data_IF_660771405021
#
_entry.id   IF_660771405021
#
_cell.length_a   1.000
_cell.length_b   1.000
_cell.length_c   1.000
_cell.angle_alpha   90.00
_cell.angle_beta   90.00
_cell.angle_gamma   90.00
#
_symmetry.space_group_name_H-M   'P 1'
#
loop_
_entity.id
_entity.type
_entity.pdbx_description
1 polymer ?
#
# COMPACT_ATOMS: atom_id res chain seq x y z
N UNK A 1 -0.15 -31.37 -46.94
CA UNK A 1 1.39 -31.35 -47.21
C UNK A 1 1.64 -32.02 -45.55
N UNK A 2 2.04 -33.42 -45.41
CA UNK A 2 3.19 -33.61 -43.72
C UNK A 2 2.75 -33.27 -42.28
N UNK A 3 1.98 -33.49 -41.37
CA UNK A 3 2.18 -34.34 -40.49
C UNK A 3 3.73 -34.25 -40.23
N UNK A 4 3.90 -34.08 -39.10
CA UNK A 4 5.19 -34.90 -38.57
C UNK A 4 4.95 -35.33 -36.79
N UNK A 5 4.74 -36.71 -36.80
CA UNK A 5 4.17 -37.29 -35.50
C UNK A 5 5.47 -37.54 -34.82
N UNK A 6 6.34 -36.92 -33.72
CA UNK A 6 7.47 -36.98 -32.93
C UNK A 6 7.37 -38.09 -31.79
N UNK A 7 6.83 -39.38 -31.99
CA UNK A 7 6.64 -40.30 -31.23
C UNK A 7 8.03 -40.44 -29.86
N UNK A 8 7.92 -39.59 -28.83
CA UNK A 8 9.12 -40.06 -27.77
C UNK A 8 8.46 -41.72 -27.16
N UNK A 9 9.46 -42.68 -27.56
CA UNK A 9 9.39 -43.77 -27.49
C UNK A 9 9.95 -44.14 -25.70
N UNK A 10 9.43 -43.92 -24.86
CA UNK A 10 9.53 -44.49 -23.37
C UNK A 10 10.11 -45.62 -23.42
N UNK A 11 11.54 -45.86 -23.31
CA UNK A 11 11.60 -47.43 -22.88
C UNK A 11 11.23 -48.20 -21.59
N UNK A 12 10.05 -49.11 -21.80
CA UNK A 12 9.48 -49.93 -21.02
C UNK A 12 10.78 -50.74 -19.71
N UNK A 13 11.08 -50.16 -18.65
CA UNK A 13 11.90 -51.15 -17.51
C UNK A 13 10.73 -51.77 -16.98
N UNK A 14 10.21 -52.90 -17.70
CA UNK A 14 9.73 -54.05 -17.13
C UNK A 14 10.37 -54.43 -15.33
N UNK A 15 9.17 -53.98 -14.81
CA UNK A 15 9.07 -53.96 -13.23
C UNK A 15 8.46 -55.74 -12.75
N UNK A 16 9.39 -56.43 -11.99
CA UNK A 16 9.10 -58.01 -11.90
C UNK A 16 7.49 -57.65 -11.89
N UNK A 17 6.44 -58.70 -12.17
CA UNK A 17 5.47 -58.98 -11.99
C UNK A 17 5.64 -60.05 -11.01
N UNK A 18 4.88 -58.99 -10.06
CA UNK A 18 4.20 -59.31 -8.48
C UNK A 18 3.07 -60.55 -8.89
N UNK A 19 3.52 -61.73 -8.68
CA UNK A 19 2.11 -62.74 -8.63
C UNK A 19 1.23 -62.24 -7.77
N UNK A 20 0.04 -62.19 -8.52
CA UNK A 20 -1.64 -62.27 -7.85
C UNK A 20 -1.71 -63.45 -7.21
N UNK A 21 -1.21 -63.35 -6.18
CA UNK A 21 -2.00 -64.39 -5.05
C UNK A 21 -3.59 -64.28 -4.65
N UNK A 22 -4.32 -65.24 -5.44
CA UNK A 22 -6.22 -65.25 -5.12
C UNK A 22 -6.21 -65.24 -3.74
N UNK A 23 -6.81 -63.71 -3.01
CA UNK A 23 -7.43 -63.69 -2.02
C UNK A 23 -7.68 -62.33 -1.93
N UNK A 24 -9.39 -62.19 -1.89
CA UNK A 24 -10.08 -61.31 -1.78
C UNK A 24 -10.17 -59.50 -2.26
N UNK A 25 -11.23 -59.86 -3.58
CA UNK A 25 -11.25 -58.45 -3.95
C UNK A 25 -12.14 -57.72 -2.64
N UNK A 26 -11.17 -57.05 -1.93
CA UNK A 26 -11.91 -55.89 -1.50
C UNK A 26 -11.91 -55.06 -2.81
N UNK A 27 -13.26 -54.36 -2.41
CA UNK A 27 -14.10 -53.54 -3.39
C UNK A 27 -13.63 -52.44 -2.31
N UNK A 28 -12.78 -52.39 -2.62
CA UNK A 28 -11.87 -50.54 -2.49
C UNK A 28 -13.12 -50.01 -2.53
N UNK A 29 -13.78 -49.11 -1.63
CA UNK A 29 -15.22 -48.07 -1.73
C UNK A 29 -14.46 -47.11 -2.02
N UNK A 30 -14.72 -46.77 -3.23
CA UNK A 30 -14.40 -45.58 -4.39
C UNK A 30 -15.15 -44.67 -3.73
N UNK A 31 -13.92 -43.72 -2.76
CA UNK A 31 -14.71 -42.34 -2.30
C UNK A 31 -15.23 -41.42 -3.21
N UNK A 32 -16.45 -40.96 -3.32
CA UNK A 32 -16.84 -40.26 -3.91
C UNK A 32 -16.01 -38.91 -4.29
N UNK A 33 -15.78 -38.01 -4.79
CA UNK A 33 -14.71 -37.29 -5.70
C UNK A 33 -15.32 -36.03 -4.77
N UNK A 34 -13.98 -35.25 -3.76
CA UNK A 34 -14.00 -33.98 -3.19
C UNK A 34 -13.64 -33.31 -3.84
N UNK A 35 -13.80 -31.98 -3.68
CA UNK A 35 -13.33 -31.03 -4.54
C UNK A 35 -12.59 -29.88 -3.46
N UNK A 36 -11.64 -30.85 -2.59
CA UNK A 36 -10.69 -30.18 -1.80
C UNK A 36 -8.92 -30.18 -3.27
N UNK A 37 -8.59 -29.06 -3.20
CA UNK A 37 -6.85 -28.42 -3.66
C UNK A 37 -6.13 -29.37 -2.54
N UNK A 38 -5.06 -30.44 -3.08
CA UNK A 38 -3.87 -30.58 -2.29
C UNK A 38 -4.41 -31.84 -1.69
N UNK A 39 -5.47 -32.43 -1.92
CA UNK A 39 -5.85 -33.92 -1.49
C UNK A 39 -5.56 -34.55 -2.41
N UNK A 40 -4.86 -35.88 -1.73
CA UNK A 40 -4.50 -36.66 -2.68
C UNK A 40 -6.22 -37.72 -2.77
N UNK A 41 -6.77 -37.82 -3.37
CA UNK A 41 -7.46 -38.69 -3.68
C UNK A 41 -7.69 -39.92 -4.90
N UNK A 42 -8.71 -41.18 -4.97
CA UNK A 42 -8.22 -42.26 -5.57
C UNK A 42 -8.84 -41.95 -7.28
N UNK A 43 -8.70 -40.74 -7.83
CA UNK A 43 -8.93 -40.22 -9.09
C UNK A 43 -7.70 -40.06 -9.76
N UNK A 44 -7.73 -40.26 -10.87
CA UNK A 44 -6.84 -39.45 -11.96
C UNK A 44 -6.68 -37.59 -11.53
N UNK A 45 -5.47 -37.56 -11.82
CA UNK A 45 -5.23 -35.78 -11.59
C UNK A 45 -5.96 -34.45 -12.63
N UNK A 46 -5.94 -35.68 -13.85
CA UNK A 46 -7.14 -34.70 -15.06
C UNK A 46 -8.58 -34.67 -14.76
N UNK A 47 -8.97 -35.65 -13.44
CA UNK A 47 -10.41 -35.77 -13.60
C UNK A 47 -11.26 -35.10 -12.91
N UNK A 48 -12.62 -34.57 -13.57
CA UNK A 48 -13.08 -33.89 -12.83
C UNK A 48 -15.00 -34.10 -13.13
N UNK A 49 -15.37 -33.98 -11.27
CA UNK A 49 -16.90 -34.73 -11.72
C UNK A 49 -17.33 -33.85 -12.64
N UNK A 50 -18.51 -34.90 -13.21
CA UNK A 50 -19.82 -33.80 -13.75
C UNK A 50 -20.81 -32.59 -13.71
N UNK A 51 -20.51 -32.54 -11.82
CA UNK A 51 -21.47 -31.90 -11.29
C UNK A 51 -20.29 -30.49 -10.78
N UNK A 52 -19.02 -30.50 -11.28
CA UNK A 52 -18.34 -29.50 -11.11
C UNK A 52 -18.49 -28.06 -11.52
N UNK A 53 -18.85 -27.94 -12.78
CA UNK A 53 -19.21 -26.99 -13.37
C UNK A 53 -20.83 -26.55 -13.05
N UNK A 54 -21.63 -27.01 -12.56
CA UNK A 54 -22.98 -27.04 -12.21
C UNK A 54 -22.83 -26.09 -10.62
N UNK A 55 -21.34 -26.07 -10.12
CA UNK A 55 -21.03 -25.90 -8.90
C UNK A 55 -20.30 -24.36 -8.71
N UNK A 56 -20.38 -23.50 -9.96
CA UNK A 56 -19.50 -22.76 -10.25
C UNK A 56 -20.67 -21.20 -10.01
N UNK A 57 -19.75 -20.30 -8.96
CA UNK A 57 -20.37 -19.17 -8.86
C UNK A 57 -19.77 -18.39 -9.84
N UNK A 58 -20.84 -17.61 -10.46
CA UNK A 58 -20.74 -16.36 -11.23
C UNK A 58 -20.63 -15.04 -10.29
N UNK A 59 -19.89 -13.97 -10.11
CA UNK A 59 -19.81 -12.44 -9.34
C UNK A 59 -20.85 -12.53 -7.82
N UNK A 60 -20.55 -13.61 -7.19
CA UNK A 60 -21.08 -13.83 -5.78
C UNK A 60 -20.41 -12.93 -4.80
N UNK A 61 -18.93 -12.36 -5.02
CA UNK A 61 -18.40 -11.96 -4.60
C UNK A 61 -17.62 -10.24 -5.26
N UNK A 62 -18.92 -10.01 -6.21
CA UNK A 62 -18.48 -8.51 -6.75
C UNK A 62 -19.06 -7.25 -5.63
N UNK A 63 -17.93 -6.86 -5.34
CA UNK A 63 -18.48 -5.47 -4.21
C UNK A 63 -18.73 -4.37 -5.08
N UNK A 64 -20.17 -4.29 -5.36
CA UNK A 64 -20.30 -2.49 -5.53
C UNK A 64 -19.91 -1.81 -5.38
N UNK A 65 -19.21 -0.61 -5.73
CA UNK A 65 -18.27 0.34 -5.33
C UNK A 65 -19.49 1.58 -5.52
N UNK A 66 -19.99 2.82 -4.00
CA UNK A 66 -20.35 3.74 -4.02
C UNK A 66 -19.99 4.85 -4.66
N UNK A 67 -20.02 5.34 -5.37
CA UNK A 67 -19.83 6.82 -6.40
C UNK A 67 -19.14 7.71 -4.88
N UNK A 68 -19.21 7.49 -3.76
CA UNK A 68 -18.64 8.89 -2.85
C UNK A 68 -17.04 8.17 -2.41
N UNK A 69 -17.11 6.69 -2.10
CA UNK A 69 -15.95 6.10 -2.26
C UNK A 69 -14.97 6.17 -2.92
N UNK A 70 -15.43 5.74 -4.14
CA UNK A 70 -14.48 5.80 -5.71
C UNK A 70 -14.12 7.46 -5.63
N UNK A 71 -14.98 8.66 -5.18
CA UNK A 71 -14.66 9.98 -5.25
C UNK A 71 -13.61 10.27 -3.97
N UNK A 72 -13.32 10.00 -3.01
CA UNK A 72 -12.31 9.82 -2.22
C UNK A 72 -11.20 8.94 -2.73
N UNK A 73 -11.39 7.69 -3.42
CA UNK A 73 -10.22 6.85 -3.78
C UNK A 73 -9.69 8.43 -5.30
N UNK A 74 -9.81 8.76 -5.99
CA UNK A 74 -9.49 9.48 -7.52
C UNK A 74 -9.11 10.64 -6.64
N UNK A 75 -9.67 11.48 -5.71
CA UNK A 75 -9.09 12.70 -4.61
C UNK A 75 -7.74 12.45 -4.57
N UNK A 76 -6.93 11.28 -4.70
CA UNK A 76 -5.48 10.77 -4.04
C UNK A 76 -5.02 11.12 -4.90
N UNK A 77 -5.58 10.45 -6.52
CA UNK A 77 -4.90 10.68 -7.58
C UNK A 77 -4.64 12.52 -7.91
N UNK A 78 -5.84 12.68 -7.58
CA UNK A 78 -5.29 14.58 -7.47
C UNK A 78 -4.58 14.98 -6.62
N UNK A 79 -4.72 14.85 -5.37
CA UNK A 79 -3.45 15.27 -4.86
C UNK A 79 -2.40 14.85 -4.85
N UNK A 80 -1.98 13.93 -4.82
CA UNK A 80 -0.67 13.13 -5.79
C UNK A 80 0.12 13.79 -6.86
N UNK A 81 -0.92 14.07 -7.81
CA UNK A 81 -0.90 14.93 -8.76
C UNK A 81 -0.24 16.72 -8.64
N UNK A 82 -1.00 17.02 -8.05
CA UNK A 82 -0.90 18.42 -7.18
C UNK A 82 0.48 18.32 -6.78
N UNK A 83 0.69 17.44 -5.86
CA UNK A 83 2.33 17.50 -4.98
C UNK A 83 3.27 17.48 -6.20
N UNK A 84 3.10 16.55 -7.07
CA UNK A 84 4.13 16.87 -8.03
C UNK A 84 3.97 17.83 -8.70
N UNK A 85 2.99 18.55 -9.28
CA UNK A 85 3.08 20.21 -10.27
C UNK A 85 3.37 21.20 -8.73
N UNK A 86 2.87 20.91 -7.63
CA UNK A 86 3.80 21.54 -6.49
C UNK A 86 5.48 22.02 -6.73
N UNK A 87 6.04 20.64 -6.80
CA UNK A 87 7.62 20.50 -7.05
C UNK A 87 8.14 21.96 -8.10
N UNK A 88 6.97 20.97 -9.12
CA UNK A 88 7.42 21.74 -10.78
C UNK A 88 7.33 23.08 -10.87
N UNK A 89 6.51 23.88 -10.41
CA UNK A 89 6.43 24.63 -9.76
C UNK A 89 6.91 25.88 -9.01
N UNK A 90 7.59 25.16 -7.80
CA UNK A 90 8.61 25.91 -6.80
C UNK A 90 9.97 25.86 -7.95
N UNK A 91 10.12 24.75 -8.41
CA UNK A 91 11.47 24.74 -9.63
C UNK A 91 11.17 25.74 -10.55
N UNK A 92 10.06 25.99 -11.30
CA UNK A 92 10.28 26.78 -12.31
C UNK A 92 10.42 28.69 -11.76
N UNK A 93 9.44 28.78 -10.38
CA UNK A 93 9.44 29.91 -9.54
C UNK A 93 11.27 30.42 -9.09
N UNK A 94 12.19 29.11 -9.16
CA UNK A 94 13.09 29.51 -8.81
C UNK A 94 14.56 29.37 -9.99
N UNK A 95 14.06 28.86 -10.93
CA UNK A 95 15.06 28.86 -12.32
C UNK A 95 14.45 29.76 -13.11
N UNK A 96 13.28 30.25 -13.41
CA UNK A 96 12.86 31.15 -14.43
C UNK A 96 12.46 32.67 -13.78
N UNK A 97 11.65 33.00 -12.56
CA UNK A 97 11.82 33.90 -11.85
C UNK A 97 12.11 34.42 -10.52
N UNK A 98 13.63 33.38 -10.64
CA UNK A 98 14.40 33.65 -9.54
C UNK A 98 13.95 34.08 -8.13
N UNK A 99 12.91 32.73 -7.69
CA UNK A 99 12.81 32.87 -6.49
C UNK A 99 13.98 32.88 -5.20
N UNK A 100 13.24 32.95 -4.23
CA UNK A 100 14.11 33.02 -3.24
C UNK A 100 13.88 31.85 -2.35
N UNK A 101 14.81 30.33 -2.90
CA UNK A 101 15.02 29.16 -2.44
C UNK A 101 15.12 29.35 -0.38
N UNK A 102 15.01 30.15 0.03
CA UNK A 102 14.98 29.88 1.26
C UNK A 102 13.42 29.96 2.04
N UNK A 103 12.47 30.80 1.22
CA UNK A 103 10.77 30.75 1.45
C UNK A 103 10.46 29.63 1.51
N UNK A 104 10.19 28.87 0.63
CA UNK A 104 9.42 27.41 0.06
C UNK A 104 10.03 26.70 1.31
N UNK A 105 11.32 26.52 1.69
CA UNK A 105 11.90 25.64 2.63
C UNK A 105 11.52 25.58 3.74
N UNK A 106 11.46 27.11 4.35
CA UNK A 106 10.88 27.50 5.66
C UNK A 106 9.80 26.94 5.75
N UNK A 107 9.04 27.38 5.14
CA UNK A 107 7.43 27.21 5.18
C UNK A 107 7.62 25.73 5.37
N UNK A 108 8.10 25.12 3.86
CA UNK A 108 7.93 23.03 4.20
C UNK A 108 8.13 22.59 5.30
N UNK A 109 9.53 22.92 6.25
CA UNK A 109 10.25 22.45 6.98
C UNK A 109 9.40 22.81 8.67
N UNK A 110 8.81 23.81 8.40
CA UNK A 110 7.89 24.23 9.37
C UNK A 110 6.69 23.53 9.53
N UNK A 111 6.13 23.19 8.30
CA UNK A 111 4.86 22.58 8.22
C UNK A 111 5.36 20.70 8.85
N UNK A 112 6.40 20.44 8.23
CA UNK A 112 6.69 19.10 8.69
C UNK A 112 7.47 18.66 10.31
N UNK A 113 7.97 19.76 10.67
CA UNK A 113 8.10 19.57 12.10
C UNK A 113 6.81 19.72 13.00
N UNK A 114 5.80 20.90 12.93
CA UNK A 114 4.56 20.58 13.12
C UNK A 114 4.01 19.17 12.93
N UNK A 115 3.79 18.83 11.40
CA UNK A 115 3.29 17.26 11.35
C UNK A 115 3.62 16.22 12.20
N UNK A 116 4.96 16.65 11.93
CA UNK A 116 5.85 15.49 12.92
C UNK A 116 5.56 15.11 14.73
N UNK A 117 5.45 16.40 15.12
CA UNK A 117 5.17 16.47 16.19
C UNK A 117 3.77 15.79 17.06
N UNK A 118 2.52 16.64 15.77
CA UNK A 118 1.29 15.82 15.83
C UNK A 118 0.94 14.30 15.60
N UNK A 119 2.09 14.06 14.75
CA UNK A 119 2.67 12.31 14.55
C UNK A 119 2.72 11.55 15.89
N UNK A 120 3.53 11.82 16.63
CA UNK A 120 3.97 11.62 17.45
C UNK A 120 2.99 11.18 18.80
N UNK A 121 2.42 12.92 18.99
CA UNK A 121 1.69 12.88 19.99
C UNK A 121 0.19 12.14 19.89
N UNK A 122 0.17 12.12 18.53
CA UNK A 122 -1.33 11.07 18.17
C UNK A 122 -0.85 9.57 18.66
N UNK A 123 0.51 9.36 18.02
CA UNK A 123 0.76 8.07 17.91
C UNK A 123 1.03 7.49 19.37
N UNK A 124 1.36 8.57 20.51
CA UNK A 124 1.28 7.81 22.01
C UNK A 124 0.28 7.77 22.70
N UNK A 125 -0.56 8.91 22.27
CA UNK A 125 -2.23 8.84 22.57
C UNK A 125 -2.89 7.48 22.44
N UNK A 126 -2.85 6.81 21.15
CA UNK A 126 -3.42 6.05 20.62
C UNK A 126 -3.01 4.81 20.94
N UNK A 127 -1.61 4.57 21.41
CA UNK A 127 -0.85 3.73 21.91
C UNK A 127 -1.06 3.12 23.50
N UNK A 128 -1.16 4.55 24.13
CA UNK A 128 -1.59 4.21 25.20
C UNK A 128 -3.33 4.20 26.05
N UNK A 129 -3.60 4.78 24.86
CA UNK A 129 -5.52 3.87 25.16
C UNK A 129 -5.62 2.54 24.64
N UNK A 130 -4.58 1.88 24.02
CA UNK A 130 -4.85 0.41 23.18
C UNK A 130 -4.35 -0.03 24.90
N UNK A 131 -3.26 0.10 25.48
CA UNK A 131 -2.27 -0.51 26.53
C UNK A 131 -3.43 -0.19 27.56
N UNK A 132 -4.41 0.66 27.88
CA UNK A 132 -5.21 0.77 28.71
C UNK A 132 -6.51 -0.32 28.81
N UNK A 133 -7.18 -0.22 27.47
CA UNK A 133 -7.83 -1.33 26.80
C UNK A 133 -7.44 -2.30 27.52
N UNK A 134 -6.28 -3.04 26.78
CA UNK A 134 -5.72 -4.03 26.61
C UNK A 134 -5.48 -4.39 28.48
N UNK A 135 -4.83 -3.63 29.11
CA UNK A 135 -4.84 -3.83 31.03
C UNK A 135 -6.23 -3.97 31.05
N UNK A 136 -7.55 -3.37 30.61
CA UNK A 136 -8.71 -3.89 31.44
C UNK A 136 -8.77 -4.99 31.37
N UNK A 137 -8.59 -5.54 30.12
CA UNK A 137 -9.00 -6.81 29.26
C UNK A 137 -8.57 -7.98 30.20
N UNK A 138 -7.02 -8.21 30.55
CA UNK A 138 -6.43 -8.66 31.18
C UNK A 138 -6.76 -9.04 32.51
N UNK A 139 -7.44 -7.97 33.33
CA UNK A 139 -7.96 -7.94 34.86
C UNK A 139 -8.94 -8.49 34.54
N UNK A 140 -10.31 -8.24 33.92
CA UNK A 140 -11.00 -8.80 33.55
C UNK A 140 -10.74 -10.38 33.51
N UNK A 141 -9.96 -10.83 33.01
CA UNK A 141 -9.60 -12.04 32.87
C UNK A 141 -9.24 -13.14 34.01
N UNK A 142 -8.50 -12.08 34.48
CA UNK A 142 -7.45 -12.65 35.86
C UNK A 142 -8.86 -12.81 37.00
N UNK A 143 -9.20 -11.66 37.10
CA UNK A 143 -11.36 -12.07 37.90
C UNK A 143 -11.78 -13.31 37.24
N UNK A 144 -11.71 -13.44 36.32
CA UNK A 144 -12.51 -14.57 35.96
C UNK A 144 -12.21 -16.00 36.20
N UNK A 145 -10.73 -15.91 35.89
CA UNK A 145 -9.81 -17.47 36.11
C UNK A 145 -9.87 -17.37 37.65
N UNK A 146 -9.89 -16.79 38.64
CA UNK A 146 -10.01 -16.71 40.01
C UNK A 146 -11.07 -17.04 40.47
N UNK A 147 -12.30 -16.37 40.21
CA UNK A 147 -13.98 -17.42 40.17
C UNK A 147 -13.91 -18.26 39.90
N UNK A 148 -12.97 -19.13 38.92
CA UNK A 148 -13.30 -20.52 38.04
C UNK A 148 -12.46 -21.33 38.74
N UNK A 149 -11.61 -20.68 39.33
CA UNK A 149 -10.79 -21.80 40.12
C UNK A 149 -9.31 -22.05 39.55
N UNK A 150 -9.48 -21.64 37.91
CA UNK A 150 -8.37 -21.94 36.88
C UNK A 150 -7.29 -21.44 37.10
N UNK A 151 -5.82 -22.24 36.51
CA UNK A 151 -4.98 -21.15 36.41
C UNK A 151 -4.37 -20.11 35.13
N UNK A 152 -4.41 -19.15 35.65
CA UNK A 152 -4.37 -17.80 34.92
C UNK A 152 -3.33 -17.97 33.64
N UNK A 153 -3.20 -18.24 32.20
CA UNK A 153 -2.64 -17.64 31.68
C UNK A 153 -1.74 -16.58 31.28
N UNK A 154 -0.31 -17.10 31.56
CA UNK A 154 0.74 -15.69 31.34
C UNK A 154 0.31 -15.20 29.89
N UNK A 155 -0.54 -13.88 29.97
CA UNK A 155 -0.99 -12.89 28.97
C UNK A 155 0.58 -11.91 28.36
N UNK A 156 1.10 -12.10 27.63
CA UNK A 156 2.30 -10.97 26.87
C UNK A 156 1.02 -9.81 26.24
N UNK A 157 0.95 -8.81 26.87
CA UNK A 157 -0.08 -7.58 26.15
C UNK A 157 0.66 -6.96 24.78
N UNK A 158 1.97 -7.08 24.97
CA UNK A 158 2.87 -6.54 23.51
C UNK A 158 2.86 -7.68 22.18
N UNK A 159 2.22 -8.55 22.32
CA UNK A 159 1.41 -9.24 20.69
C UNK A 159 -0.07 -8.87 20.36
N UNK A 160 -0.38 -8.32 21.67
CA UNK A 160 -1.59 -7.73 21.01
C UNK A 160 -2.08 -6.28 20.78
N UNK A 161 -1.01 -5.42 20.82
CA UNK A 161 -1.00 -3.93 20.66
C UNK A 161 -0.59 -4.04 18.70
N UNK A 162 -1.46 -3.23 18.34
CA UNK A 162 -1.93 -3.04 16.85
C UNK A 162 -0.99 -1.80 16.49
N UNK A 163 -0.90 -0.52 17.29
CA UNK A 163 0.11 0.48 17.11
C UNK A 163 1.16 0.06 17.27
N UNK A 164 1.79 0.62 16.08
CA UNK A 164 3.38 0.98 16.49
C UNK A 164 3.76 1.77 17.66
N UNK A 165 5.53 1.98 18.20
CA UNK A 165 6.00 2.72 19.00
C UNK A 165 6.19 3.98 18.10
N UNK A 166 5.39 4.96 18.92
CA UNK A 166 6.26 6.46 18.48
C UNK A 166 7.63 6.70 18.87
N UNK A 167 7.90 6.71 17.22
CA UNK A 167 9.84 7.42 17.26
C UNK A 167 10.21 8.54 18.53
N UNK A 168 11.46 7.92 18.83
CA UNK A 168 11.80 8.93 19.94
C UNK A 168 12.57 10.39 18.87
N UNK A 169 12.25 11.40 19.67
CA UNK A 169 12.52 12.78 19.31
C UNK A 169 13.96 12.80 19.18
N UNK A 170 14.42 12.25 19.99
CA UNK A 170 16.17 12.64 19.78
C UNK A 170 16.84 11.33 18.42
N UNK A 171 16.04 10.28 18.34
CA UNK A 171 16.90 9.55 17.28
C UNK A 171 16.22 10.30 16.26
N UNK A 172 14.82 10.45 15.89
CA UNK A 172 14.37 11.12 14.94
C UNK A 172 15.55 12.65 14.39
N UNK A 173 15.84 13.29 15.14
CA UNK A 173 16.72 14.39 15.12
C UNK A 173 17.97 13.99 14.67
N UNK A 174 18.68 13.03 15.26
CA UNK A 174 20.18 12.58 14.84
C UNK A 174 19.76 12.24 13.14
N UNK A 175 19.00 11.30 13.22
CA UNK A 175 18.82 10.39 11.57
C UNK A 175 18.30 11.97 10.78
N UNK A 176 17.70 12.76 10.64
CA UNK A 176 17.37 14.21 10.26
C UNK A 176 18.50 14.89 9.99
N UNK A 177 19.46 15.30 10.86
CA UNK A 177 20.38 15.79 10.86
C UNK A 177 21.50 15.16 9.98
N UNK A 178 21.83 13.90 9.80
CA UNK A 178 22.60 13.19 8.88
C UNK A 178 22.30 13.24 7.73
N UNK A 179 20.69 13.41 7.32
CA UNK A 179 20.30 13.22 6.15
C UNK A 179 20.82 14.95 5.71
N UNK A 180 20.60 15.66 5.84
CA UNK A 180 20.48 17.00 6.08
C UNK A 180 22.16 17.19 5.75
N UNK A 181 23.11 17.16 6.62
CA UNK A 181 24.35 17.43 6.29
C UNK A 181 24.89 16.62 5.12
N UNK A 182 24.44 15.04 4.59
CA UNK A 182 24.96 14.33 3.58
C UNK A 182 24.24 15.21 2.67
N UNK A 183 22.99 15.70 2.47
CA UNK A 183 22.23 16.66 1.16
C UNK A 183 23.30 17.76 1.15
N UNK A 184 23.93 18.37 1.70
CA UNK A 184 24.89 19.52 2.14
C UNK A 184 25.77 19.48 1.61
N UNK A 185 26.68 18.07 1.70
CA UNK A 185 27.92 18.51 1.76
C UNK A 185 27.72 17.48 -0.22
N UNK A 186 26.90 16.46 -0.63
CA UNK A 186 26.64 16.19 -1.73
C UNK A 186 25.61 17.23 -2.97
N UNK A 187 25.63 18.09 -2.57
CA UNK A 187 24.75 19.44 -2.95
C UNK A 187 25.38 20.04 -4.20
N UNK A 188 26.72 20.18 -4.42
CA UNK A 188 28.54 21.03 -5.54
C UNK A 188 27.87 19.77 -6.47
N UNK A 189 27.84 18.24 -5.80
CA UNK A 189 27.78 17.37 -7.16
C UNK A 189 26.70 17.25 -7.99
N UNK A 190 25.65 16.89 -6.88
CA UNK A 190 23.99 16.77 -7.72
C UNK A 190 23.90 18.31 -8.43
N UNK A 191 24.12 19.66 -8.28
CA UNK A 191 23.91 20.40 -8.53
C UNK A 191 24.83 20.35 -10.22
N UNK A 192 25.94 20.28 -10.26
CA UNK A 192 26.90 20.11 -11.54
C UNK A 192 26.33 18.66 -12.49
N UNK A 193 25.32 17.43 -11.48
CA UNK A 193 25.39 16.21 -12.75
C UNK A 193 24.96 16.55 -13.85
N UNK A 194 23.95 17.53 -14.60
CA UNK A 194 23.54 17.42 -15.93
C UNK A 194 24.38 19.08 -16.31
N UNK A 195 24.92 19.13 -16.16
CA UNK A 195 25.78 20.58 -16.65
C UNK A 195 25.98 20.54 -18.31
N UNK A 196 26.25 19.36 -18.41
CA UNK A 196 26.67 19.04 -19.99
C UNK A 196 25.10 18.98 -20.68
N UNK A 197 23.99 18.51 -20.23
CA UNK A 197 22.88 18.23 -21.35
C UNK A 197 22.04 19.54 -21.30
N UNK A 198 21.57 19.66 -22.52
CA UNK A 198 20.87 21.14 -22.90
C UNK A 198 19.89 20.61 -21.95
N UNK A 199 19.18 22.22 -21.55
CA UNK A 199 17.76 22.42 -20.57
C UNK A 199 16.29 21.93 -21.44
N UNK A 200 16.08 21.41 -22.83
CA UNK A 200 15.22 20.67 -23.59
C UNK A 200 15.03 19.38 -23.12
N UNK A 201 16.36 18.75 -23.21
CA UNK A 201 16.13 17.25 -22.58
C UNK A 201 15.66 17.45 -21.11
N UNK A 202 16.22 18.20 -20.48
CA UNK A 202 15.88 17.86 -18.99
C UNK A 202 14.56 17.90 -18.39
N UNK A 203 13.75 19.27 -19.42
CA UNK A 203 12.17 19.65 -18.98
C UNK A 203 11.18 18.13 -19.74
N UNK A 204 12.12 17.36 -20.92
CA UNK A 204 11.38 16.30 -21.55
C UNK A 204 12.11 15.01 -20.60
N UNK A 205 13.13 14.87 -20.01
CA UNK A 205 13.59 14.01 -18.85
C UNK A 205 12.22 14.31 -17.62
N UNK A 206 11.95 15.03 -17.32
CA UNK A 206 11.15 15.33 -16.15
C UNK A 206 9.88 15.15 -16.09
N UNK A 207 9.39 15.58 -17.61
CA UNK A 207 8.19 15.38 -17.51
C UNK A 207 7.86 13.93 -18.16
N UNK A 208 8.72 12.65 -18.27
CA UNK A 208 8.94 11.82 -18.62
C UNK A 208 8.94 10.97 -17.00
N UNK A 209 9.61 11.60 -16.31
CA UNK A 209 9.70 10.77 -14.64
C UNK A 209 8.33 11.67 -13.93
N UNK A 210 7.93 12.38 -13.97
CA UNK A 210 6.66 13.14 -13.65
C UNK A 210 5.41 12.12 -14.23
N UNK A 211 4.94 11.64 -15.57
CA UNK A 211 4.38 10.52 -15.89
C UNK A 211 4.59 8.94 -15.43
N UNK A 212 6.04 8.93 -14.78
CA UNK A 212 6.52 7.26 -14.34
C UNK A 212 6.13 7.15 -12.91
N UNK A 213 6.49 8.57 -12.43
CA UNK A 213 6.08 8.51 -10.48
C UNK A 213 4.48 8.76 -10.44
N UNK A 214 3.70 9.05 -11.22
CA UNK A 214 1.91 8.83 -11.39
C UNK A 214 1.52 7.63 -11.26
N UNK A 215 2.04 6.78 -12.80
CA UNK A 215 1.34 5.45 -13.39
C UNK A 215 2.86 4.10 -12.43
N UNK A 216 3.31 4.75 -11.30
CA UNK A 216 3.95 3.69 -10.85
C UNK A 216 3.61 4.18 -9.03
N UNK A 217 2.94 4.92 -8.37
CA UNK A 217 1.92 5.38 -7.44
C UNK A 217 1.27 4.51 -7.33
N UNK A 218 1.35 3.82 -5.90
CA UNK A 218 0.55 3.08 -5.07
C UNK A 218 -0.69 3.80 -4.42
N UNK A 219 -1.89 3.87 -4.93
CA UNK A 219 -3.13 4.39 -4.53
C UNK A 219 -3.86 3.60 -3.71
N UNK A 220 -3.31 2.06 -3.57
CA UNK A 220 -3.91 1.29 -3.04
C UNK A 220 -3.94 1.56 -1.20
N UNK A 221 -5.11 1.54 -0.60
CA UNK A 221 -5.13 2.06 1.10
C UNK A 221 -5.53 0.73 1.88
N UNK A 222 -4.99 -0.24 2.09
CA UNK A 222 -5.04 -1.16 3.39
C UNK A 222 -4.63 -0.51 4.44
N UNK A 223 -5.95 -0.19 4.95
CA UNK A 223 -5.95 -0.23 6.68
C UNK A 223 -6.34 -1.84 7.09
N UNK A 224 -5.20 -2.37 8.43
CA UNK A 224 -6.08 -3.21 9.27
C UNK A 224 -6.99 -3.44 9.76
N UNK A 225 -7.61 -4.40 9.22
CA UNK A 225 -8.71 -4.50 9.88
C UNK A 225 -8.56 -4.27 11.34
N UNK A 226 -9.55 -3.31 12.14
CA UNK A 226 -9.77 -3.90 13.86
C UNK A 226 -9.46 -5.26 14.49
N UNK A 227 -8.78 -5.73 14.52
CA UNK A 227 -9.00 -7.28 15.26
C UNK A 227 -10.02 -6.84 16.24
N UNK A 228 -11.37 -7.56 16.58
CA UNK A 228 -12.06 -7.93 16.95
C UNK A 228 -11.63 -8.54 18.43
N UNK A 229 -11.28 -8.36 19.54
CA UNK A 229 -11.11 -9.08 20.95
C UNK A 229 -12.19 -9.78 20.80
N UNK A 230 -11.95 -11.17 21.49
CA UNK A 230 -12.67 -12.74 21.24
C UNK A 230 -13.68 -11.82 22.85
N UNK A 231 -15.29 -12.02 22.42
CA UNK A 231 -15.66 -11.87 23.12
C UNK A 231 -15.39 -12.38 24.98
N UNK A 232 -16.09 -11.84 26.11
CA UNK A 232 -15.49 -12.31 27.37
C UNK A 232 -16.42 -13.67 27.47
N UNK A 233 -15.81 -15.06 27.52
CA UNK A 233 -17.15 -15.91 27.79
C UNK A 233 -16.90 -16.69 26.70
N UNK A 234 -16.55 -16.65 25.72
CA UNK A 234 -16.44 -17.35 24.30
C UNK A 234 -15.51 -18.36 24.70
N UNK A 235 -15.70 -19.41 25.13
CA UNK A 235 -15.03 -20.93 25.02
C UNK A 235 -14.12 -20.94 24.05
N UNK A 236 -12.71 -21.62 24.73
CA UNK A 236 -11.53 -21.44 23.69
C UNK A 236 -11.46 -22.12 22.92
N UNK A 237 -12.83 -22.69 21.80
CA UNK A 237 -12.97 -23.44 20.75
C UNK A 237 -12.39 -22.71 19.50
N UNK A 238 -12.21 -21.48 19.38
CA UNK A 238 -11.52 -20.77 18.36
C UNK A 238 -9.63 -20.72 19.23
N UNK A 239 -9.25 -21.82 19.25
CA UNK A 239 -7.68 -22.46 18.68
C UNK A 239 -7.25 -22.64 17.41
N UNK A 240 -8.52 -22.04 16.62
CA UNK A 240 -8.56 -22.04 15.42
C UNK A 240 -9.00 -20.43 14.24
N UNK A 241 -8.61 -19.38 14.98
CA UNK A 241 -8.70 -18.24 14.87
C UNK A 241 -6.80 -17.66 14.23
N UNK A 242 -7.00 -18.22 13.15
CA UNK A 242 -5.39 -18.02 12.51
C UNK A 242 -4.83 -17.06 12.80
N UNK A 243 -4.17 -16.09 13.01
CA UNK A 243 -3.12 -15.19 13.17
C UNK A 243 -3.73 -14.71 11.59
N UNK A 244 -4.70 -13.76 11.32
CA UNK A 244 -4.73 -13.36 10.45
C UNK A 244 -3.26 -12.86 9.89
N UNK A 245 -2.33 -13.22 9.23
CA UNK A 245 -1.07 -12.74 8.32
C UNK A 245 -1.18 -11.54 8.00
N UNK A 246 -0.47 -10.52 8.65
CA UNK A 246 -0.77 -9.32 7.90
C UNK A 246 -0.41 -9.27 6.71
N UNK A 247 -1.13 -8.97 5.15
CA UNK A 247 -0.86 -9.33 4.36
C UNK A 247 0.67 -8.37 4.03
N UNK A 248 1.52 -8.55 3.72
CA UNK A 248 2.70 -7.70 3.48
C UNK A 248 2.52 -7.64 2.47
N UNK A 249 1.47 -6.08 1.46
CA UNK A 249 1.65 -5.73 0.74
C UNK A 249 2.71 -5.19 0.53
N UNK A 250 3.81 -5.71 -0.85
CA UNK A 250 5.10 -5.37 -0.95
C UNK A 250 5.00 -4.11 -1.34
N UNK A 251 5.30 -2.94 -0.80
CA UNK A 251 4.97 -1.26 -0.76
C UNK A 251 6.16 -1.45 -1.50
N UNK A 252 6.10 -1.17 -2.53
CA UNK A 252 6.99 -0.75 -3.70
C UNK A 252 7.67 0.68 -3.63
N UNK A 253 8.70 0.71 -3.17
CA UNK A 253 9.20 1.97 -3.11
C UNK A 253 9.59 3.37 -4.38
N UNK A 254 9.09 2.62 -5.60
CA UNK A 254 9.86 2.58 -7.04
C UNK A 254 9.19 4.67 -7.07
N UNK A 255 7.84 4.75 -6.85
CA UNK A 255 7.53 6.17 -6.91
C UNK A 255 8.12 7.18 -6.32
N UNK A 256 8.25 6.78 -4.64
CA UNK A 256 9.44 7.89 -4.11
C UNK A 256 10.42 7.76 -5.23
N UNK A 257 11.51 7.28 -5.42
CA UNK A 257 12.68 6.58 -5.94
C UNK A 257 12.69 7.86 -7.24
N UNK A 258 11.08 7.69 -7.88
CA UNK A 258 11.41 8.49 -9.45
C UNK A 258 11.31 9.46 -8.89
N UNK A 259 9.75 10.20 -8.26
CA UNK A 259 10.05 11.85 -7.69
C UNK A 259 11.51 12.12 -7.30
N UNK A 260 12.18 11.65 -5.94
CA UNK A 260 13.30 11.90 -5.95
C UNK A 260 14.63 12.22 -7.03
N UNK A 261 14.85 11.24 -8.07
CA UNK A 261 15.44 11.35 -9.12
C UNK A 261 15.17 12.70 -10.13
N UNK A 262 13.81 12.65 -10.07
CA UNK A 262 13.11 14.03 -10.93
C UNK A 262 13.90 15.41 -9.79
N UNK A 263 13.46 15.55 -8.84
CA UNK A 263 14.25 16.20 -8.12
C UNK A 263 15.52 16.68 -8.51
N UNK A 264 16.31 15.78 -8.31
CA UNK A 264 17.46 15.55 -8.64
C UNK A 264 18.07 16.46 -9.92
N UNK A 265 17.23 16.01 -10.92
CA UNK A 265 17.31 16.28 -12.48
C UNK A 265 17.01 17.75 -12.79
N UNK A 266 16.11 18.19 -11.68
CA UNK A 266 15.50 19.31 -11.91
C UNK A 266 16.93 20.61 -11.30
N UNK A 267 16.99 19.74 -9.86
CA UNK A 267 18.00 20.56 -9.25
C UNK A 267 19.57 20.96 -9.81
N UNK A 268 19.84 20.18 -10.26
CA UNK A 268 21.01 20.31 -11.24
C UNK A 268 21.32 21.50 -12.04
N UNK A 269 20.03 21.73 -12.23
CA UNK A 269 20.29 23.03 -13.25
C UNK A 269 19.79 24.33 -12.58
N UNK A 270 19.69 24.54 -11.06
CA UNK A 270 19.77 25.74 -10.25
C UNK A 270 21.49 26.40 -10.45
N UNK A 271 21.46 27.59 -10.09
CA UNK A 271 23.00 28.22 -10.18
C UNK A 271 23.44 28.54 -8.79
N UNK A 272 22.90 27.74 -7.42
CA UNK A 272 23.32 27.55 -6.33
C UNK A 272 23.56 26.33 -5.51
N UNK A 273 24.38 26.45 -5.07
CA UNK A 273 24.40 25.10 -4.04
C UNK A 273 23.35 25.01 -2.98
N UNK A 274 22.84 26.56 -2.35
CA UNK A 274 21.82 26.32 -1.71
C UNK A 274 20.75 26.23 -2.42
N UNK A 275 20.91 26.95 -3.26
CA UNK A 275 18.99 26.15 -3.94
C UNK A 275 18.69 25.06 -4.43
N UNK A 276 20.14 24.43 -4.51
CA UNK A 276 20.17 22.34 -5.37
C UNK A 276 19.60 22.06 -3.75
N UNK A 277 20.35 22.25 -2.87
CA UNK A 277 20.10 21.86 -1.56
C UNK A 277 18.29 22.37 -1.13
N UNK A 278 17.95 23.36 -0.80
CA UNK A 278 16.84 23.59 -0.47
C UNK A 278 15.56 23.25 -1.40
N UNK A 279 16.02 23.08 -2.94
CA UNK A 279 14.75 22.34 -3.56
C UNK A 279 14.86 20.50 -3.45
N UNK A 280 15.79 20.07 -3.56
CA UNK A 280 15.84 18.54 -3.18
C UNK A 280 15.10 18.51 -2.17
N UNK A 281 15.56 18.99 -0.53
CA UNK A 281 14.75 18.96 0.80
C UNK A 281 13.38 19.03 0.58
N UNK A 282 13.42 20.17 0.25
CA UNK A 282 11.28 20.76 0.06
C UNK A 282 10.90 19.37 -1.00
N UNK A 283 11.17 18.89 -2.25
CA UNK A 283 10.87 18.03 -2.21
C UNK A 283 10.78 16.36 -1.46
N UNK A 284 11.82 16.20 -0.76
CA UNK A 284 11.80 15.49 0.29
C UNK A 284 10.84 15.09 0.73
N UNK A 285 10.40 16.22 1.32
CA UNK A 285 9.44 16.94 2.49
C UNK A 285 7.84 16.56 2.18
N UNK A 286 7.70 17.15 0.77
CA UNK A 286 6.62 16.94 -0.11
C UNK A 286 6.14 15.85 -0.57
N UNK A 287 7.29 14.97 -1.17
CA UNK A 287 6.69 13.65 -2.27
C UNK A 287 7.35 12.69 -1.43
N UNK A 288 8.18 12.68 0.14
CA UNK A 288 8.74 11.64 0.91
C UNK A 288 7.43 11.75 2.19
N UNK A 289 7.87 12.49 3.01
CA UNK A 289 7.06 12.94 4.60
C UNK A 289 5.62 12.96 4.04
N UNK A 290 4.90 14.19 3.25
CA UNK A 290 3.72 14.59 3.16
C UNK A 290 2.97 13.16 3.21
N UNK A 291 2.98 12.43 2.34
CA UNK A 291 1.85 11.32 1.70
C UNK A 291 2.15 10.29 3.21
N UNK A 292 3.33 9.66 3.64
CA UNK A 292 3.13 9.33 5.16
C UNK A 292 2.15 10.00 6.06
N UNK A 293 2.00 11.29 6.48
CA UNK A 293 1.48 11.98 7.28
C UNK A 293 -0.23 12.43 6.49
N UNK A 294 -0.03 12.42 5.88
CA UNK A 294 -1.80 12.11 4.99
C UNK A 294 -2.24 10.62 5.00
N UNK A 295 -1.76 9.91 4.80
CA UNK A 295 -2.02 8.48 4.84
C UNK A 295 -2.25 7.81 6.77
N UNK A 296 -1.40 8.64 7.47
CA UNK A 296 -1.73 8.56 8.94
C UNK A 296 -2.91 9.65 9.73
N UNK A 297 -3.04 10.70 8.48
CA UNK A 297 -4.48 10.97 9.26
C UNK A 297 -5.79 10.28 8.37
N UNK A 298 -5.25 9.79 7.73
CA UNK A 298 -6.79 8.58 7.03
C UNK A 298 -6.84 7.59 7.62
N UNK A 299 -5.50 6.84 8.08
CA UNK A 299 -5.68 5.60 9.45
C UNK A 299 -6.55 6.05 10.24
N UNK A 300 -6.06 7.26 11.22
CA UNK A 300 -6.36 7.80 12.32
C UNK A 300 -8.41 8.16 12.08
N UNK A 301 -8.56 8.01 10.85
CA UNK A 301 -10.19 8.45 10.46
C UNK A 301 -10.38 10.10 10.61
N UNK A 302 -9.22 11.00 10.81
CA UNK A 302 -9.02 13.05 10.94
C UNK A 302 -9.41 13.02 9.40
N UNK A 303 -11.01 13.30 8.99
CA UNK A 303 -11.21 12.84 8.04
C UNK A 303 -11.27 14.50 7.29
N UNK A 304 -11.50 15.42 8.48
CA UNK A 304 -11.81 16.95 8.43
C UNK A 304 -10.56 17.14 8.26
N UNK A 305 -9.71 16.97 8.89
CA UNK A 305 -8.17 17.60 8.18
C UNK A 305 -7.24 16.99 7.64
N UNK A 306 -7.92 15.40 6.97
CA UNK A 306 -7.47 15.26 5.41
C UNK A 306 -7.73 16.08 4.31
N UNK A 307 -9.24 16.09 4.85
CA UNK A 307 -9.86 17.25 3.33
C UNK A 307 -9.35 18.22 3.36
N UNK A 308 -9.06 18.90 4.53
CA UNK A 308 -8.30 20.68 4.83
C UNK A 308 -6.90 20.04 4.44
N UNK A 309 -6.21 19.15 4.56
CA UNK A 309 -4.45 19.23 3.64
C UNK A 309 -4.80 19.15 2.50
N UNK A 310 -5.83 18.36 1.64
CA UNK A 310 -6.11 18.20 0.50
C UNK A 310 -6.63 19.66 -0.61
N UNK A 311 -7.23 20.20 0.14
CA UNK A 311 -7.49 21.37 -0.13
C UNK A 311 -6.97 22.32 -0.49
N UNK A 312 -5.72 22.36 0.75
CA UNK A 312 -5.03 23.57 0.84
C UNK A 312 -3.92 23.03 -0.06
N UNK A 313 -3.44 21.80 -0.15
CA UNK A 313 -2.40 21.77 -1.70
C UNK A 313 -3.16 22.31 -3.11
N UNK A 314 -4.37 21.25 -3.27
CA UNK A 314 -4.84 21.63 -4.37
C UNK A 314 -5.69 23.26 -4.74
N UNK A 315 -6.02 23.76 -4.25
CA UNK A 315 -6.37 25.41 -4.15
C UNK A 315 -4.96 26.01 -4.31
N UNK A 316 -3.92 26.18 -3.51
CA UNK A 316 -2.82 26.56 -3.22
C UNK A 316 -1.96 26.41 -4.70
N UNK A 317 -1.81 25.33 -5.88
CA UNK A 317 -0.86 24.81 -6.30
C UNK A 317 -1.90 25.64 -7.51
N UNK A 318 -3.55 25.48 -7.32
CA UNK A 318 -4.38 25.93 -9.06
C UNK A 318 -3.86 27.78 -8.36
N UNK A 319 -3.78 28.52 -7.22
CA UNK A 319 -3.53 30.18 -6.93
C UNK A 319 -2.21 30.12 -7.40
N UNK A 320 -0.89 29.21 -7.68
CA UNK A 320 0.14 29.70 -7.72
C UNK A 320 0.58 28.80 -9.61
N UNK A 321 -0.38 28.23 -10.16
CA UNK A 321 -0.25 28.43 -11.95
C UNK A 321 -0.78 29.19 -12.33
N UNK A 322 -2.25 30.11 -11.54
CA UNK A 322 -3.04 31.20 -12.04
C UNK A 322 -1.70 32.08 -11.84
N UNK A 323 -1.09 32.86 -10.61
CA UNK A 323 0.15 33.88 -10.80
C UNK A 323 1.03 33.55 -11.41
N UNK A 324 1.40 32.46 -12.05
CA UNK A 324 2.51 32.13 -12.93
C UNK A 324 2.21 32.62 -14.44
N UNK A 325 1.46 31.57 -14.45
CA UNK A 325 0.96 30.86 -15.96
C UNK A 325 -0.25 31.70 -16.63
N UNK A 326 -1.11 32.65 -15.70
CA UNK A 326 -2.29 33.59 -16.11
C UNK A 326 -3.36 32.32 -16.25
N UNK A 327 -4.38 32.64 -16.17
CA UNK A 327 -5.79 32.55 -16.40
C UNK A 327 -6.05 31.51 -16.85
N UNK A 328 -5.79 30.95 -18.29
CA UNK A 328 -5.55 30.10 -19.63
C UNK A 328 -5.07 29.02 -18.93
N UNK A 329 -4.07 28.78 -18.52
CA UNK A 329 -3.41 27.55 -17.70
C UNK A 329 -4.26 26.96 -16.37
N UNK A 330 -4.37 27.94 -15.81
CA UNK A 330 -5.23 27.41 -14.69
C UNK A 330 -6.66 26.49 -14.74
N UNK A 331 -7.36 27.44 -15.76
CA UNK A 331 -8.42 26.83 -16.73
C UNK A 331 -8.12 25.87 -17.32
N UNK A 332 -7.33 25.05 -17.45
CA UNK A 332 -6.42 23.76 -18.12
C UNK A 332 -6.09 23.01 -16.37
N UNK A 333 -5.87 23.47 -15.50
CA UNK A 333 -5.02 22.59 -14.68
C UNK A 333 -6.64 22.13 -13.87
N UNK A 334 -7.83 23.18 -13.81
CA UNK A 334 -8.75 22.94 -12.92
C UNK A 334 -9.93 21.50 -13.49
N UNK A 335 -9.56 21.64 -14.88
CA UNK A 335 -10.33 21.04 -16.00
C UNK A 335 -9.99 19.52 -15.72
N UNK A 336 -8.38 19.72 -15.62
CA UNK A 336 -7.88 18.39 -15.64
C UNK A 336 -8.03 17.28 -14.05
N UNK A 337 -8.65 18.55 -13.22
CA UNK A 337 -8.86 18.03 -11.78
C UNK A 337 -9.87 17.21 -11.85
N UNK A 338 -11.18 18.26 -12.51
CA UNK A 338 -12.23 18.10 -12.56
C UNK A 338 -12.66 16.51 -13.62
N UNK A 339 -11.78 16.21 -14.09
CA UNK A 339 -11.84 15.60 -15.71
C UNK A 339 -11.97 13.81 -14.56
N UNK A 340 -10.68 13.91 -13.73
CA UNK A 340 -10.40 12.96 -12.92
C UNK A 340 -11.08 12.58 -11.74
N UNK A 341 -12.00 14.02 -10.93
CA UNK A 341 -12.28 13.18 -9.53
C UNK A 341 -13.74 13.03 -9.92
N UNK A 342 -14.68 13.75 -11.15
CA UNK A 342 -15.53 13.62 -12.06
C UNK A 342 -15.57 11.89 -12.86
N UNK A 343 -15.03 11.84 -13.81
CA UNK A 343 -15.12 11.33 -14.90
C UNK A 343 -14.81 10.06 -14.34
N UNK A 344 -13.36 9.73 -13.60
CA UNK A 344 -12.34 8.47 -13.43
C UNK A 344 -13.96 7.76 -12.15
N UNK A 345 -14.54 8.21 -11.42
CA UNK A 345 -15.82 7.58 -10.95
C UNK A 345 -16.50 7.28 -11.68
N UNK A 346 -17.07 8.28 -12.13
CA UNK A 346 -18.63 7.58 -13.40
C UNK A 346 -18.10 6.99 -14.11
N UNK A 347 -16.59 6.95 -14.94
CA UNK A 347 -16.07 5.84 -15.23
C UNK A 347 -15.89 4.46 -14.69
N UNK A 348 -15.26 4.21 -13.86
CA UNK A 348 -15.46 3.30 -13.28
C UNK A 348 -17.05 2.80 -12.88
N UNK A 349 -18.05 3.12 -12.59
CA UNK A 349 -19.28 2.87 -12.04
C UNK A 349 -19.81 2.05 -13.43
N UNK A 350 -19.32 2.86 -14.59
CA UNK A 350 -19.66 2.44 -15.60
C UNK A 350 -19.15 1.02 -16.47
N UNK A 351 -18.19 0.68 -15.77
CA UNK A 351 -17.34 0.03 -15.61
C UNK A 351 -17.78 -1.48 -15.40
N UNK A 352 -18.52 -1.20 -13.78
CA UNK A 352 -18.30 -2.20 -13.09
C UNK A 352 -19.58 -3.58 -14.34
N UNK A 353 -20.71 -2.77 -14.69
CA UNK A 353 -21.46 -3.99 -15.42
C UNK A 353 -20.78 -4.57 -16.68
N UNK A 354 -19.83 -4.70 -16.63
CA UNK A 354 -18.23 -5.59 -17.22
C UNK A 354 -17.68 -6.46 -16.69
N UNK A 355 -17.77 -6.48 -15.28
CA UNK A 355 -16.92 -6.93 -14.44
C UNK A 355 -17.75 -8.66 -13.92
N UNK A 356 -16.76 -9.38 -14.39
CA UNK A 356 -17.12 -11.02 -14.54
C UNK A 356 -16.04 -11.63 -13.77
N UNK A 357 -16.79 -11.85 -12.85
CA UNK A 357 -15.69 -12.94 -11.57
C UNK A 357 -16.11 -14.18 -11.71
N UNK A 358 -15.61 -15.12 -11.88
CA UNK A 358 -15.88 -16.77 -12.50
C UNK A 358 -15.31 -17.15 -10.89
N UNK A 359 -16.05 -17.66 -9.75
CA UNK A 359 -15.28 -18.02 -8.74
C UNK A 359 -15.25 -20.03 -8.88
N UNK A 360 -14.02 -20.04 -9.13
CA UNK A 360 -13.10 -21.43 -9.46
C UNK A 360 -14.03 -22.39 -8.32
N UNK A 361 -14.74 -23.30 -8.31
CA UNK A 361 -15.15 -23.83 -7.02
C UNK A 361 -14.77 -24.80 -5.87
N UNK A 362 -13.72 -24.72 -6.34
CA UNK A 362 -12.52 -25.11 -5.48
C UNK A 362 -12.37 -24.82 -4.07
N UNK A 363 -12.53 -25.83 -3.04
CA UNK A 363 -12.10 -24.95 -1.73
C UNK A 363 -10.76 -25.89 -1.51
N UNK A 364 -9.76 -24.81 -0.38
CA UNK A 364 -8.61 -25.11 0.04
C UNK A 364 -8.30 -26.27 0.82
N UNK A 365 -7.67 -27.12 0.75
CA UNK A 365 -7.24 -28.09 1.82
C UNK A 365 -6.82 -27.51 3.00
N UNK A 366 -7.50 -27.84 4.38
CA UNK A 366 -6.57 -27.33 5.91
C UNK A 366 -6.29 -28.66 6.01
N UNK A 367 -4.74 -28.06 6.48
CA UNK A 367 -3.84 -29.40 6.88
C UNK A 367 -4.06 -29.62 8.39
N UNK A 368 -4.55 -31.10 8.45
CA UNK A 368 -4.67 -31.58 9.49
C UNK A 368 -3.20 -31.59 10.54
N UNK A 369 -3.01 -31.20 11.16
CA UNK A 369 -1.88 -30.71 12.28
C UNK A 369 -2.74 -31.77 13.51
N UNK A 370 -1.80 -33.28 13.62
CA UNK A 370 -1.94 -33.88 14.87
C UNK A 370 -1.16 -33.55 15.64
N UNK A 371 -1.65 -32.73 17.10
CA UNK A 371 -1.23 -32.66 17.74
C UNK A 371 -0.33 -34.40 18.48
N UNK A 372 1.43 -33.89 18.63
CA UNK A 372 2.31 -34.88 19.08
C UNK A 372 1.69 -35.25 20.63
N UNK A 373 1.03 -35.88 20.95
CA UNK A 373 0.57 -36.10 22.50
C UNK A 373 2.15 -36.85 22.94
#
# INVERSE_FOLDING_TARGET
MAFLSHSYRRNSISLPELQATKGSRFFRKQTTWKKLLWVKQDYDDDYTDSSFLSQLKRNSTVVNYSYWKLFRDFSLVNLHLSVIMCVILVFYGMYMLRWDPVRPIILSSALTLLGFIVYVVTLKIRRNKELIRLQHWKILQLTSSRESGSAAAHLDLEKYITEPASPGLISAFKSSMLILLHLLTLSPVLKSLTNSSASDSIWAISAWLCLLNVLFNDYVIDFPQKQRFPELGAVATTANAAPVLPKIGSHSNMSKNIALSNAIVLASRLNSNLSAFCFILFSIELCGLFPIFNNFTRRCQFWVFHWLQVGTIVFGVSYAMYRIFGTGWCICWLSLHLLIVVVGPLYFIALQKYKDELQGPWDPAHPVVKSIQ
#
